data_IF_795434973555
#
_entry.id   IF_795434973555
#
_cell.length_a   1.000
_cell.length_b   1.000
_cell.length_c   1.000
_cell.angle_alpha   90.00
_cell.angle_beta   90.00
_cell.angle_gamma   90.00
#
_symmetry.space_group_name_H-M   'P 1'
#
loop_
_entity.id
_entity.type
_entity.pdbx_description
1 polymer ?
#
# COMPACT_ATOMS: atom_id res chain seq x y z
N UNK A 1 10.03 -32.53 -4.84
CA UNK A 1 9.08 -32.51 -5.07
C UNK A 1 9.14 -31.19 -4.44
N UNK A 2 8.97 -29.61 -4.95
CA UNK A 2 9.58 -28.68 -4.59
C UNK A 2 8.02 -27.63 -3.92
N UNK A 3 7.80 -27.62 -2.60
CA UNK A 3 6.26 -27.38 -2.34
C UNK A 3 6.24 -25.86 -2.52
N UNK A 4 5.01 -25.40 -3.69
CA UNK A 4 5.15 -24.11 -3.71
C UNK A 4 4.76 -23.45 -1.97
N UNK A 5 4.81 -22.49 -1.60
CA UNK A 5 4.75 -21.33 -0.76
C UNK A 5 2.75 -21.27 -0.88
N UNK A 6 2.66 -21.33 -0.23
CA UNK A 6 0.59 -21.47 -0.07
C UNK A 6 1.30 -20.22 0.88
N UNK A 7 0.82 -19.14 -0.05
CA UNK A 7 1.01 -17.65 0.40
C UNK A 7 -1.46 -17.32 0.99
N UNK A 8 -1.23 -17.48 2.21
CA UNK A 8 -2.63 -17.06 2.50
C UNK A 8 -2.96 -15.34 2.26
N UNK A 9 -4.40 -15.73 1.13
CA UNK A 9 -4.61 -14.19 0.93
C UNK A 9 -4.72 -13.11 2.26
N UNK A 10 -4.50 -12.28 2.11
CA UNK A 10 -4.27 -10.67 3.08
C UNK A 10 -5.92 -10.45 3.21
N UNK A 11 -5.99 -10.25 3.91
CA UNK A 11 -7.42 -9.77 4.69
C UNK A 11 -7.64 -8.66 3.93
N UNK A 12 -8.74 -7.92 3.76
CA UNK A 12 -9.27 -7.02 3.49
C UNK A 12 -8.99 -5.76 4.92
N UNK A 13 -9.29 -4.50 4.46
CA UNK A 13 -8.85 -3.66 5.45
C UNK A 13 -10.01 -2.34 5.28
N UNK A 14 -10.83 -1.86 6.10
CA UNK A 14 -11.57 -0.78 5.79
C UNK A 14 -10.89 0.69 6.08
N UNK A 15 -10.61 1.55 5.41
CA UNK A 15 -9.82 2.83 5.54
C UNK A 15 -11.15 3.83 5.11
N UNK A 16 -10.75 4.68 6.34
CA UNK A 16 -12.08 6.06 6.13
C UNK A 16 -11.41 7.30 5.41
N UNK A 17 -11.12 7.72 4.76
CA UNK A 17 -10.75 8.85 3.97
C UNK A 17 -11.86 9.95 3.71
N UNK A 18 -10.70 11.28 4.20
CA UNK A 18 -11.63 12.88 3.96
C UNK A 18 -11.07 13.49 2.48
N UNK A 19 -11.78 13.88 1.61
CA UNK A 19 -11.19 14.47 0.61
C UNK A 19 -11.49 15.92 0.33
N UNK A 20 -10.32 16.31 -0.40
CA UNK A 20 -10.63 17.72 -0.27
C UNK A 20 -11.89 18.16 -1.67
N UNK A 21 -12.85 18.84 -1.34
CA UNK A 21 -13.90 19.06 -2.29
C UNK A 21 -13.68 19.27 -3.82
N UNK A 22 -12.32 19.69 -4.17
CA UNK A 22 -12.17 19.56 -5.64
C UNK A 22 -12.21 18.46 -6.23
N UNK A 23 -11.40 17.63 -5.42
CA UNK A 23 -11.08 16.30 -5.84
C UNK A 23 -12.45 15.65 -5.60
N UNK A 24 -12.88 15.54 -5.11
CA UNK A 24 -14.34 14.83 -4.69
C UNK A 24 -15.52 15.20 -6.02
N UNK A 25 -15.43 16.56 -6.26
CA UNK A 25 -16.09 16.81 -7.86
C UNK A 25 -15.21 16.66 -9.04
N UNK A 26 -14.06 16.45 -8.76
CA UNK A 26 -13.38 15.60 -9.80
C UNK A 26 -13.99 14.15 -10.18
N UNK A 27 -14.15 13.57 -8.78
CA UNK A 27 -14.26 12.32 -8.65
C UNK A 27 -16.08 11.37 -9.65
N UNK A 28 -17.00 12.93 -9.06
CA UNK A 28 -18.17 12.99 -9.46
C UNK A 28 -18.12 13.02 -10.63
N UNK A 29 -17.71 13.93 -11.52
CA UNK A 29 -17.44 14.47 -12.71
C UNK A 29 -17.00 13.07 -14.14
N UNK A 30 -16.12 12.41 -13.23
CA UNK A 30 -15.20 11.04 -13.47
C UNK A 30 -16.29 10.06 -13.85
N UNK A 31 -16.86 9.53 -12.49
CA UNK A 31 -18.08 8.80 -12.93
C UNK A 31 -19.05 8.71 -13.51
N UNK A 32 -19.69 10.14 -13.77
CA UNK A 32 -20.25 10.10 -15.22
C UNK A 32 -20.02 10.22 -16.33
N UNK A 33 -19.00 10.55 -16.51
CA UNK A 33 -18.03 10.78 -17.80
C UNK A 33 -17.90 9.04 -18.27
N UNK A 34 -17.79 7.97 -17.17
CA UNK A 34 -17.41 6.55 -17.03
C UNK A 34 -18.84 6.19 -17.46
N UNK A 35 -20.08 6.50 -16.93
CA UNK A 35 -21.50 6.28 -17.23
C UNK A 35 -21.67 6.65 -18.65
N UNK A 36 -21.56 7.94 -19.05
CA UNK A 36 -21.72 8.06 -20.20
C UNK A 36 -20.89 7.64 -21.73
N UNK A 37 -20.07 7.05 -21.14
CA UNK A 37 -18.92 6.43 -22.09
C UNK A 37 -19.37 4.76 -22.11
N UNK A 38 -19.52 4.16 -21.11
CA UNK A 38 -19.88 2.81 -21.39
C UNK A 38 -21.22 2.49 -20.99
N UNK A 39 -22.02 3.59 -20.58
CA UNK A 39 -23.36 2.41 -20.10
C UNK A 39 -23.67 2.38 -18.59
N UNK A 40 -22.54 2.29 -18.11
CA UNK A 40 -22.74 2.14 -16.39
C UNK A 40 -22.36 2.65 -15.46
N UNK A 41 -22.93 2.54 -14.46
CA UNK A 41 -22.66 3.78 -13.73
C UNK A 41 -22.06 3.18 -11.97
N UNK A 42 -21.22 3.54 -11.95
CA UNK A 42 -19.68 3.72 -11.11
C UNK A 42 -20.11 4.03 -10.09
N UNK A 43 -20.00 3.41 -8.83
CA UNK A 43 -20.23 4.36 -7.50
C UNK A 43 -18.58 5.24 -6.89
N UNK A 44 -18.75 5.92 -6.61
CA UNK A 44 -17.16 6.51 -6.36
C UNK A 44 -16.72 6.13 -4.86
N UNK A 45 -17.17 5.26 -4.32
CA UNK A 45 -15.48 4.47 -3.18
C UNK A 45 -15.50 2.94 -3.96
N UNK A 46 -15.88 2.51 -4.90
CA UNK A 46 -15.48 1.74 -5.47
C UNK A 46 -14.75 2.12 -6.25
N UNK A 47 -14.78 3.13 -6.82
CA UNK A 47 -13.59 4.10 -7.86
C UNK A 47 -12.37 4.36 -7.36
N UNK A 48 -12.52 5.03 -6.21
CA UNK A 48 -11.14 5.46 -5.10
C UNK A 48 -10.80 4.14 -4.72
N UNK A 49 -10.42 2.88 -4.33
CA UNK A 49 -10.00 1.90 -4.36
C UNK A 49 -9.07 1.42 -6.02
N UNK A 50 -9.98 1.30 -6.43
CA UNK A 50 -9.53 0.65 -8.05
C UNK A 50 -8.70 2.13 -8.41
N UNK A 51 -8.89 3.11 -8.51
CA UNK A 51 -7.35 4.64 -8.46
C UNK A 51 -6.82 4.37 -8.00
N UNK A 52 -6.63 3.94 -6.81
CA UNK A 52 -5.67 4.27 -5.79
C UNK A 52 -4.46 2.40 -6.39
N UNK A 53 -5.41 1.29 -6.39
CA UNK A 53 -4.89 0.16 -6.81
C UNK A 53 -3.82 0.55 -8.39
N UNK A 54 -4.55 1.22 -9.22
CA UNK A 54 -4.20 1.03 -10.63
C UNK A 54 -2.84 2.45 -10.48
N UNK A 55 -2.83 3.01 -9.28
CA UNK A 55 -1.91 4.11 -8.98
C UNK A 55 -0.39 3.49 -8.79
N UNK A 56 -0.94 2.50 -7.72
CA UNK A 56 0.46 1.48 -6.71
C UNK A 56 1.00 0.65 -8.37
N UNK A 57 -0.29 0.18 -8.88
CA UNK A 57 0.70 -0.63 -9.80
C UNK A 57 1.47 0.05 -11.06
N UNK A 58 0.88 1.08 -11.37
CA UNK A 58 1.73 2.12 -12.44
C UNK A 58 3.22 2.31 -11.73
N UNK A 59 3.27 2.71 -10.56
CA UNK A 59 4.98 3.11 -9.81
C UNK A 59 6.01 1.91 -10.20
N UNK A 60 6.48 2.18 -10.87
CA UNK A 60 7.74 1.41 -11.50
C UNK A 60 8.78 1.46 -10.29
N UNK A 61 8.91 2.72 -9.72
CA UNK A 61 9.87 2.59 -8.47
C UNK A 61 10.00 2.04 -7.17
N UNK A 62 8.19 2.47 -7.23
CA UNK A 62 7.83 1.24 -5.78
C UNK A 62 7.97 0.16 -5.94
N UNK A 63 7.32 -0.11 -7.14
CA UNK A 63 7.61 -1.75 -7.64
C UNK A 63 9.13 -2.48 -7.56
N UNK A 64 9.76 -1.53 -8.14
CA UNK A 64 11.28 -1.79 -7.89
C UNK A 64 11.50 -2.21 -6.67
N UNK A 65 11.22 -1.31 -5.62
CA UNK A 65 11.72 -1.33 -3.99
C UNK A 65 11.13 -2.34 -3.40
N UNK A 66 9.88 -2.69 -3.63
CA UNK A 66 8.77 -3.90 -2.99
C UNK A 66 9.34 -4.99 -2.83
N UNK A 67 9.71 -5.31 -3.46
CA UNK A 67 10.51 -6.50 -4.21
C UNK A 67 11.79 -7.04 -3.49
N UNK A 68 12.66 -5.66 -3.87
CA UNK A 68 13.55 -5.63 -3.22
C UNK A 68 13.67 -5.73 -1.91
N UNK A 69 12.91 -5.60 -1.08
CA UNK A 69 12.31 -5.20 0.59
C UNK A 69 11.99 -6.90 0.98
N UNK A 70 11.25 -7.08 0.41
CA UNK A 70 10.42 -8.41 0.10
C UNK A 70 11.55 -9.76 0.10
N UNK A 71 13.04 -9.55 -0.53
CA UNK A 71 13.92 -10.31 -0.89
C UNK A 71 14.69 -10.14 -0.03
N UNK A 72 14.60 -9.56 1.28
CA UNK A 72 15.40 -9.30 2.43
C UNK A 72 14.90 -10.13 3.47
N UNK A 73 15.55 -11.18 4.12
CA UNK A 73 15.15 -11.81 5.33
C UNK A 73 15.20 -11.02 6.30
N UNK A 74 14.02 -11.25 7.38
CA UNK A 74 14.02 -10.12 8.62
C UNK A 74 14.98 -9.76 9.47
N UNK A 75 15.42 -8.48 9.76
CA UNK A 75 16.35 -8.26 10.12
C UNK A 75 15.93 -8.57 11.60
N UNK A 76 16.66 -9.83 12.37
CA UNK A 76 16.50 -9.65 13.92
C UNK A 76 17.31 -8.58 14.11
N UNK A 77 16.28 -7.45 14.86
CA UNK A 77 16.94 -6.30 15.15
C UNK A 77 17.86 -7.14 16.92
N UNK A 78 18.57 -7.65 16.89
CA UNK A 78 19.45 -7.92 18.17
C UNK A 78 19.85 -6.54 19.12
N UNK A 79 19.08 -6.24 20.01
CA UNK A 79 19.31 -5.35 21.15
C UNK A 79 20.45 -5.12 21.65
N UNK A 80 21.30 -6.19 21.50
CA UNK A 80 22.69 -6.16 22.64
C UNK A 80 23.91 -5.80 21.53
N UNK A 81 24.01 -4.42 21.80
CA UNK A 81 25.29 -3.70 21.70
C UNK A 81 24.97 -2.35 22.61
N UNK A 82 24.77 -2.21 23.68
CA UNK A 82 25.49 -0.91 24.65
C UNK A 82 26.40 -1.92 25.48
N UNK A 83 27.60 -2.08 25.44
CA UNK A 83 28.25 -1.97 26.42
C UNK A 83 29.72 -1.70 26.50
N UNK A 84 29.58 -0.05 26.58
CA UNK A 84 30.53 0.38 27.19
C UNK A 84 30.64 0.80 28.98
N UNK A 85 31.68 -0.06 29.31
CA UNK A 85 32.00 0.49 30.43
C UNK A 85 31.97 1.50 31.33
N UNK A 86 31.45 2.28 32.30
CA UNK A 86 32.33 3.49 33.13
C UNK A 86 32.82 2.42 34.59
N UNK A 87 34.21 2.52 34.44
CA UNK A 87 34.91 1.81 35.49
C UNK A 87 35.03 2.98 36.47
N UNK A 88 34.67 2.35 37.91
CA UNK A 88 34.88 2.62 39.25
C UNK A 88 36.15 3.91 39.82
N UNK A 89 36.06 4.96 40.21
CA UNK A 89 36.67 5.63 41.17
C UNK A 89 38.06 6.00 41.40
N UNK A 90 38.55 6.90 41.83
CA UNK A 90 38.83 7.00 43.46
C UNK A 90 38.22 8.26 44.05
#
# INVERSE_FOLDING_TARGET
MKLARITKPLRSVQVRVMLAGDLNATLERYAHYYEHVHGESVDTRSLIAEILRAFLDADREFQSWSRSADSQPPRVVNPASSNGGAKVQP
#
